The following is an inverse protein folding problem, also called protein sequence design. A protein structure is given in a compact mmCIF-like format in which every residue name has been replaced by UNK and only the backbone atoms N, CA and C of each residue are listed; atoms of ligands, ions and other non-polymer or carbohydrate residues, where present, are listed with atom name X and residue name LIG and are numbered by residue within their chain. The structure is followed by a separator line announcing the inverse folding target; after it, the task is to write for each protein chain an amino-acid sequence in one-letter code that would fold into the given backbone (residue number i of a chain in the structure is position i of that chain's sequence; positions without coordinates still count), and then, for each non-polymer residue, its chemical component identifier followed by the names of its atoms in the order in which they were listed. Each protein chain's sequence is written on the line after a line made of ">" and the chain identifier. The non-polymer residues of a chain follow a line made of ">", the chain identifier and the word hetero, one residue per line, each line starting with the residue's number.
data_IF_052668078554
#
_entry.id   IF_052668078554
#
_cell.length_a   1.000
_cell.length_b   1.000
_cell.length_c   1.000
_cell.angle_alpha   90.00
_cell.angle_beta   90.00
_cell.angle_gamma   90.00
#
_symmetry.space_group_name_H-M   'P 1'
#
loop_
_entity.id
_entity.type
_entity.pdbx_description
1 polymer ?
#
# COMPACT_ATOMS: atom_id res chain seq x y z
N UNK A 1 -4.91 12.39 -10.94
CA UNK A 1 -4.94 11.79 -11.84
C UNK A 1 -4.12 10.41 -10.73
N UNK A 2 -3.96 9.37 -10.55
CA UNK A 2 -3.60 9.30 -9.52
C UNK A 2 -2.80 8.19 -10.09
N UNK A 3 -3.17 6.69 -10.54
CA UNK A 3 -2.06 5.80 -11.00
C UNK A 3 -1.66 5.88 -12.21
N UNK A 4 0.21 5.64 -11.62
CA UNK A 4 0.76 5.46 -12.62
C UNK A 4 1.64 4.19 -12.25
N UNK A 5 2.72 3.79 -13.72
CA UNK A 5 3.20 2.79 -13.83
C UNK A 5 4.20 2.66 -12.23
N UNK A 6 4.79 1.69 -11.88
CA UNK A 6 5.86 1.98 -11.02
C UNK A 6 7.11 2.43 -10.70
N UNK A 7 7.38 1.83 -12.61
CA UNK A 7 8.65 2.77 -12.42
C UNK A 7 8.44 4.70 -12.54
N UNK A 8 7.97 5.13 -12.25
CA UNK A 8 7.05 6.49 -12.22
C UNK A 8 6.82 6.96 -11.23
N UNK A 9 6.86 5.92 -9.83
CA UNK A 9 6.76 6.68 -8.78
C UNK A 9 8.68 6.76 -8.59
N UNK A 10 8.88 7.79 -7.77
CA UNK A 10 10.16 8.45 -7.53
C UNK A 10 10.08 7.95 -6.17
N UNK A 11 11.17 7.31 -5.76
CA UNK A 11 11.83 6.99 -4.42
C UNK A 11 10.68 6.31 -3.68
N UNK A 12 10.04 5.35 -4.81
CA UNK A 12 8.53 4.53 -4.11
C UNK A 12 8.92 3.55 -2.15
N UNK A 13 7.53 3.93 -1.90
CA UNK A 13 7.76 3.40 -0.35
C UNK A 13 6.56 3.17 -0.25
N UNK A 14 6.34 2.21 0.07
CA UNK A 14 5.14 1.17 0.62
C UNK A 14 4.49 1.45 1.63
N UNK A 15 2.76 2.25 1.74
CA UNK A 15 2.08 3.00 2.30
C UNK A 15 1.32 1.94 3.24
N UNK A 16 0.44 0.48 2.03
CA UNK A 16 -0.56 0.10 2.38
C UNK A 16 -0.26 -1.54 1.81
N UNK A 17 -0.91 -2.07 2.56
CA UNK A 17 -0.81 -3.57 1.65
C UNK A 17 -2.05 -4.13 2.32
N UNK A 18 -3.36 -4.20 0.65
CA UNK A 18 -4.45 -4.62 1.08
C UNK A 18 -4.31 -6.50 1.02
N UNK A 19 -5.30 -6.87 1.64
CA UNK A 19 -5.55 -8.32 1.68
C UNK A 19 -6.74 -8.76 0.89
N UNK A 20 -7.75 -7.56 1.03
CA UNK A 20 -8.92 -8.11 0.06
C UNK A 20 -9.42 -6.99 -1.15
N UNK A 21 -10.07 -7.46 -2.43
CA UNK A 21 -10.31 -6.60 -3.31
C UNK A 21 -11.19 -5.83 -2.70
N UNK A 22 -11.95 -5.85 -1.60
CA UNK A 22 -12.93 -4.33 -0.90
C UNK A 22 -11.74 -3.10 -0.57
N UNK A 23 -10.67 -4.08 0.05
CA UNK A 23 -9.92 -2.89 0.86
C UNK A 23 -9.02 -2.41 -0.37
N UNK A 24 -8.55 -2.87 -1.29
CA UNK A 24 -7.70 -2.49 -1.94
C UNK A 24 -8.39 -0.87 -2.94
N UNK A 25 -10.15 -1.15 -3.37
CA UNK A 25 -10.46 -0.66 -3.85
C UNK A 25 -10.88 0.53 -2.92
N UNK A 26 -11.02 0.64 -2.13
CA UNK A 26 -11.33 1.46 -1.38
C UNK A 26 -10.08 2.78 -0.59
N UNK A 27 -8.54 2.06 -0.85
CA UNK A 27 -7.35 3.07 -0.99
C UNK A 27 -7.68 3.32 -2.04
N UNK A 28 -7.51 2.57 -3.32
CA UNK A 28 -7.42 3.51 -4.42
C UNK A 28 -8.56 4.74 -4.22
N UNK A 29 -9.73 4.79 -3.94
CA UNK A 29 -10.28 5.80 -4.21
C UNK A 29 -9.93 6.62 -3.34
N UNK A 30 -9.20 6.44 -2.28
CA UNK A 30 -9.23 7.76 -1.42
C UNK A 30 -7.84 8.28 -1.93
N UNK A 31 -7.19 7.44 -2.36
CA UNK A 31 -5.92 8.03 -3.25
C UNK A 31 -6.42 8.80 -4.13
N UNK A 32 -7.28 8.39 -5.17
CA UNK A 32 -7.42 9.05 -6.07
C UNK A 32 -8.03 10.34 -6.19
N UNK A 33 -8.40 9.98 -4.81
CA UNK A 33 -9.75 11.48 -4.05
C UNK A 33 -8.47 13.15 -3.69
N UNK A 34 -7.37 11.83 -3.14
CA UNK A 34 -6.44 12.79 -2.74
C UNK A 34 -5.61 13.78 -3.93
N UNK A 35 -5.63 13.00 -5.03
CA UNK A 35 -4.88 13.46 -6.04
C UNK A 35 -3.20 13.03 -5.98
N UNK A 36 -3.05 12.26 -5.10
CA UNK A 36 -1.58 11.76 -5.00
C UNK A 36 -1.70 10.22 -6.12
N UNK A 37 0.01 10.93 -6.58
CA UNK A 37 0.19 9.62 -7.68
C UNK A 37 0.70 8.23 -6.89
N UNK A 38 -0.03 7.52 -7.43
CA UNK A 38 0.56 5.92 -6.30
C UNK A 38 0.81 4.81 -7.71
N UNK A 39 1.22 3.64 -6.93
CA UNK A 39 1.48 2.17 -7.58
C UNK A 39 1.01 1.15 -7.22
N UNK A 40 0.55 0.33 -7.96
CA UNK A 40 0.42 -0.91 -7.10
C UNK A 40 0.56 -1.81 -7.93
N UNK A 41 1.05 -2.83 -6.97
CA UNK A 41 1.53 -4.22 -7.32
C UNK A 41 1.17 -5.20 -6.74
N UNK A 42 0.95 -6.74 -7.47
CA UNK A 42 0.34 -7.65 -6.66
C UNK A 42 2.01 -8.15 -6.39
N UNK A 43 1.92 -8.30 -4.90
CA UNK A 43 2.67 -8.80 -3.93
C UNK A 43 3.10 -10.11 -3.34
N UNK A 44 3.18 -11.31 -2.84
CA UNK A 44 3.53 -11.63 -1.84
C UNK A 44 3.39 -11.30 -0.32
N UNK A 45 2.32 -11.51 -0.03
CA UNK A 45 2.29 -10.53 1.37
C UNK A 45 2.32 -11.47 3.02
N UNK A 46 2.27 -12.40 2.80
CA UNK A 46 2.52 -13.41 3.75
C UNK A 46 3.02 -14.95 2.85
N UNK A 47 2.45 -15.97 3.91
CA UNK A 47 3.20 -17.26 3.65
C UNK A 47 2.06 -18.21 4.62
N UNK A 48 1.22 -19.19 4.12
CA UNK A 48 0.91 -19.92 5.27
C UNK A 48 2.34 -20.91 5.41
N UNK A 49 2.08 -21.47 6.97
CA UNK A 49 2.75 -21.72 7.56
C UNK A 49 2.61 -23.46 7.30
N UNK A 50 1.81 -23.77 7.49
CA UNK A 50 1.19 -25.39 7.17
C UNK A 50 1.37 -25.61 5.82
N UNK A 51 1.14 -24.89 4.79
CA UNK A 51 0.80 -25.34 3.40
C UNK A 51 1.46 -24.74 2.62
N UNK A 52 2.54 -24.02 2.97
CA UNK A 52 3.89 -23.18 1.85
C UNK A 52 3.46 -22.18 1.12
N UNK A 53 1.83 -22.21 1.10
CA UNK A 53 1.62 -21.15 0.36
C UNK A 53 1.85 -19.87 0.33
N UNK A 54 2.14 -19.01 -0.38
CA UNK A 54 2.35 -17.81 -0.48
C UNK A 54 0.37 -16.90 -0.63
N UNK A 55 0.38 -15.94 0.36
CA UNK A 55 -0.79 -15.15 0.09
C UNK A 55 -0.28 -14.00 -0.50
N UNK A 56 -1.16 -13.49 -1.78
CA UNK A 56 -0.99 -12.31 -2.36
C UNK A 56 -1.74 -10.93 -1.86
N UNK A 57 -1.34 -10.21 -2.06
CA UNK A 57 -1.65 -8.58 -1.70
C UNK A 57 -1.62 -8.03 -2.31
N UNK A 58 -2.17 -6.53 -2.46
CA UNK A 58 -2.03 -5.64 -3.70
C UNK A 58 -1.06 -4.40 -2.73
N UNK A 59 -0.11 -3.70 -2.80
CA UNK A 59 0.76 -3.34 -2.18
C UNK A 59 1.19 -1.54 -3.08
N UNK A 60 0.51 -1.18 -2.27
CA UNK A 60 0.64 0.54 -3.04
C UNK A 60 2.28 1.78 -2.29
N UNK A 61 2.23 1.97 -3.36
CA UNK A 61 3.87 2.85 -3.49
C UNK A 61 3.20 3.87 -3.43
N UNK A 62 3.69 5.17 -2.89
CA UNK A 62 4.09 6.75 -3.12
C UNK A 62 5.02 6.96 -3.04
N UNK A 63 5.60 8.03 -3.65
CA UNK A 63 6.89 8.53 -3.26
C UNK A 63 7.37 8.82 -1.99
N UNK A 64 8.72 8.72 -1.58
CA UNK A 64 8.61 8.62 0.05
C UNK A 64 8.25 9.92 0.65
N UNK A 65 8.44 11.43 -0.26
CA UNK A 65 8.12 12.71 0.14
C UNK A 65 6.58 12.80 0.57
N UNK A 66 5.74 11.79 -0.07
CA UNK A 66 4.59 11.75 0.27
C UNK A 66 3.81 10.79 1.49
N UNK A 67 5.01 9.87 1.72
CA UNK A 67 4.58 8.73 2.57
C UNK A 67 3.59 8.71 3.82
N UNK A 68 4.62 9.29 4.61
CA UNK A 68 4.07 10.00 5.65
C UNK A 68 2.72 10.38 5.72
N UNK A 69 2.50 11.54 5.26
CA UNK A 69 1.15 12.07 4.26
C UNK A 69 0.18 11.33 4.43
N UNK A 70 -0.03 10.23 3.39
CA UNK A 70 -0.43 9.28 2.88
C UNK A 70 -0.31 8.06 4.06
N UNK A 71 0.27 7.85 4.81
CA UNK A 71 -0.25 6.64 6.63
C UNK A 71 -1.07 7.40 6.88
N UNK A 72 -0.70 8.49 7.58
CA UNK A 72 -1.44 9.51 8.34
C UNK A 72 -3.22 9.86 7.89
N UNK A 73 -3.16 9.91 6.83
CA UNK A 73 -4.46 10.37 6.53
C UNK A 73 -5.56 9.18 6.30
N UNK A 74 -4.91 8.05 5.56
CA UNK A 74 -5.37 6.61 5.70
C UNK A 74 -5.64 6.04 7.12
N UNK A 75 -4.86 6.45 7.91
CA UNK A 75 -5.12 5.67 9.44
C UNK A 75 -6.64 7.07 10.22
N UNK A 76 -6.59 8.04 9.52
CA UNK A 76 -7.60 8.96 10.08
C UNK A 76 -8.68 8.72 9.12
N UNK A 77 -8.90 7.91 8.05
CA UNK A 77 -9.82 7.48 7.32
C UNK A 77 -10.59 6.40 7.78
N UNK A 78 -9.62 5.10 8.38
CA UNK A 78 -10.22 4.36 8.88
C UNK A 78 -9.47 3.30 8.40
N UNK A 79 -8.50 3.56 8.00
CA UNK A 79 -7.89 2.53 7.14
C UNK A 79 -6.68 1.98 7.54
N UNK A 80 -6.24 1.74 8.82
CA UNK A 80 -4.89 2.09 9.64
C UNK A 80 -5.00 0.80 9.71
N UNK A 81 -5.18 -0.41 9.87
CA UNK A 81 -5.05 -1.81 9.45
C UNK A 81 -4.51 -2.33 8.64
N UNK A 82 -4.40 -1.29 7.26
CA UNK A 82 -3.92 -1.93 5.85
C UNK A 82 -2.84 -1.17 5.90
N UNK A 83 -2.54 -0.09 6.59
CA UNK A 83 -0.78 0.62 6.42
C UNK A 83 0.06 0.59 7.12
N UNK A 84 1.31 0.18 5.94
CA UNK A 84 2.56 -0.14 6.92
C UNK A 84 3.29 0.97 7.43
N UNK A 85 4.30 0.77 8.16
CA UNK A 85 5.13 1.80 8.25
C UNK A 85 6.94 1.79 7.41
N UNK A 86 7.54 1.96 7.17
CA UNK A 86 8.24 2.35 6.77
C UNK A 86 8.94 1.07 6.21
N UNK A 87 9.67 1.03 5.24
CA UNK A 87 10.10 0.17 4.69
C UNK A 87 11.12 -0.98 5.70
N UNK A 88 11.40 -0.03 6.35
CA UNK A 88 12.75 -0.99 6.98
C UNK A 88 11.95 -1.40 8.27
N UNK A 89 10.59 -1.52 8.70
CA UNK A 89 10.23 -1.98 9.54
C UNK A 89 10.60 -3.12 10.07
N UNK A 90 11.26 -3.31 11.54
CA UNK A 90 11.97 -4.64 12.15
C UNK A 90 11.18 -5.84 11.54
N UNK A 91 11.68 -6.79 11.55
CA UNK A 91 11.06 -8.25 11.68
C UNK A 91 10.86 -8.47 13.16
N UNK A 92 9.60 -8.68 13.14
CA UNK A 92 8.87 -9.17 14.36
C UNK A 92 9.39 -10.26 14.55
#
# INVERSE_FOLDING_TARGET
>A
MARVEPEQVRDPERIVIARSLRLSLRVEEWLTMTGVDYAVQVEPVGRSLLFGTNRMGAVFYVTAGQAVYCRERLTAAGLGSAVVESAEDPPS
#
